data_IF_855203693902
#
_entry.id   IF_855203693902
#
_cell.length_a   1.000
_cell.length_b   1.000
_cell.length_c   1.000
_cell.angle_alpha   90.00
_cell.angle_beta   90.00
_cell.angle_gamma   90.00
#
_symmetry.space_group_name_H-M   'P 1'
#
loop_
_entity.id
_entity.type
_entity.pdbx_description
1 polymer ?
#
# COMPACT_ATOMS: atom_id res chain seq x y z
N UNK A 1 9.24 4.01 -17.36
CA UNK A 1 7.89 4.91 -17.70
C UNK A 1 7.42 4.74 -18.85
N UNK A 2 6.37 4.61 -19.01
CA UNK A 2 5.55 4.44 -20.33
C UNK A 2 4.54 5.79 -20.09
N UNK A 3 3.97 6.08 -21.15
CA UNK A 3 2.63 7.60 -21.07
C UNK A 3 1.74 7.03 -19.92
N UNK A 4 1.20 6.16 -20.13
CA UNK A 4 -0.02 5.34 -18.85
C UNK A 4 0.47 5.25 -17.12
N UNK A 5 1.53 5.18 -17.23
CA UNK A 5 2.33 5.32 -15.71
C UNK A 5 2.60 6.58 -15.13
N UNK A 6 2.68 7.34 -16.52
CA UNK A 6 3.04 8.96 -15.96
C UNK A 6 2.15 9.67 -16.04
N UNK A 7 0.54 9.26 -16.88
CA UNK A 7 -0.78 10.06 -16.53
C UNK A 7 -1.22 9.12 -15.29
N UNK A 8 -0.95 8.24 -14.99
CA UNK A 8 -1.25 7.66 -13.49
C UNK A 8 -0.52 8.56 -12.24
N UNK A 9 0.64 8.77 -12.10
CA UNK A 9 0.99 9.80 -11.30
C UNK A 9 0.76 10.90 -11.03
N UNK A 10 0.50 11.30 -12.21
CA UNK A 10 0.22 12.51 -12.72
C UNK A 10 -1.51 12.74 -11.80
N UNK A 11 -2.02 11.62 -12.36
CA UNK A 11 -3.57 11.90 -11.35
C UNK A 11 -3.44 11.82 -10.08
N UNK A 12 -3.02 11.16 -9.82
CA UNK A 12 -2.26 11.32 -7.88
C UNK A 12 -2.10 12.14 -7.33
N UNK A 13 -0.87 12.69 -8.21
CA UNK A 13 -0.03 13.94 -7.77
C UNK A 13 -1.18 15.31 -7.73
N UNK A 14 -1.87 15.36 -8.73
CA UNK A 14 -2.74 15.94 -8.78
C UNK A 14 -4.03 16.13 -8.16
N UNK A 15 -4.68 15.22 -7.41
CA UNK A 15 -5.25 14.35 -6.33
C UNK A 15 -4.64 15.29 -5.07
N UNK A 16 -3.71 14.74 -4.92
CA UNK A 16 -3.05 15.02 -3.23
C UNK A 16 -3.01 17.04 -3.19
N UNK A 17 -2.60 17.23 -4.54
CA UNK A 17 -2.35 18.97 -4.20
C UNK A 17 -3.49 19.33 -3.84
N UNK A 18 -5.04 19.01 -3.98
CA UNK A 18 -6.22 19.28 -4.50
C UNK A 18 -6.95 18.81 -2.67
N UNK A 19 -6.06 17.97 -2.34
CA UNK A 19 -6.63 17.77 -1.01
C UNK A 19 -6.18 18.76 0.17
N UNK A 20 -4.65 18.59 0.05
CA UNK A 20 -3.75 19.83 0.84
C UNK A 20 -4.52 21.03 0.83
N UNK A 21 -4.66 21.66 -1.02
CA UNK A 21 -5.68 23.13 -0.83
C UNK A 21 -6.91 23.52 -0.49
N UNK A 22 -7.52 22.33 -0.22
CA UNK A 22 -9.05 22.11 1.15
C UNK A 22 -8.50 21.72 2.14
N UNK A 23 -7.40 21.31 3.12
CA UNK A 23 -7.23 21.46 4.09
C UNK A 23 -6.89 22.60 4.70
N UNK A 24 -6.32 23.49 3.65
CA UNK A 24 -5.55 24.67 3.94
C UNK A 24 -6.58 25.74 4.11
N UNK A 25 -7.80 25.31 3.45
CA UNK A 25 -8.58 26.23 2.94
C UNK A 25 -9.86 26.26 4.79
N UNK A 26 -9.75 25.04 4.79
CA UNK A 26 -10.53 24.49 6.43
C UNK A 26 -10.01 25.11 7.95
N UNK A 27 -8.68 25.32 8.32
CA UNK A 27 -8.22 26.02 8.99
C UNK A 27 -7.80 27.56 9.24
N UNK A 28 -7.93 28.23 8.10
CA UNK A 28 -8.15 29.56 8.37
C UNK A 28 -9.28 30.13 9.14
N UNK A 29 -10.94 29.59 9.64
CA UNK A 29 -11.87 30.25 10.19
C UNK A 29 -11.97 29.52 11.05
N UNK A 30 -11.44 29.41 12.25
CA UNK A 30 -11.99 29.72 13.59
C UNK A 30 -10.89 29.73 14.59
N UNK A 31 -10.86 30.96 15.03
CA UNK A 31 -11.46 31.25 16.72
C UNK A 31 -10.01 30.73 17.73
N UNK A 32 -9.32 31.86 18.15
CA UNK A 32 -8.80 31.43 19.54
C UNK A 32 -9.54 30.71 20.48
N UNK A 33 -8.64 29.56 21.10
CA UNK A 33 -9.37 29.19 22.40
C UNK A 33 -8.05 28.99 23.49
N UNK A 34 -7.60 29.86 24.73
CA UNK A 34 -6.54 29.44 25.18
C UNK A 34 -7.05 28.24 26.56
N UNK A 35 -6.70 27.32 26.20
CA UNK A 35 -6.69 26.06 27.12
C UNK A 35 -5.30 25.56 27.79
N UNK A 36 -4.76 26.15 28.69
CA UNK A 36 -4.15 25.59 29.51
C UNK A 36 -4.54 25.04 30.50
N UNK A 37 -3.73 23.00 30.22
CA UNK A 37 -3.89 22.21 31.14
C UNK A 37 -2.74 21.29 31.46
N UNK A 38 -2.50 21.36 32.32
CA UNK A 38 -1.31 20.91 33.35
C UNK A 38 -0.97 19.43 32.58
N UNK A 39 0.45 19.44 32.52
CA UNK A 39 1.17 18.05 32.77
C UNK A 39 0.87 16.87 33.96
N UNK A 40 0.63 15.71 32.81
CA UNK A 40 0.88 14.33 33.83
C UNK A 40 1.85 13.25 33.26
N UNK A 41 2.75 13.31 33.85
CA UNK A 41 3.75 12.12 33.89
C UNK A 41 3.06 10.48 33.55
N UNK A 42 3.55 9.80 33.01
CA UNK A 42 3.35 8.61 32.89
C UNK A 42 4.26 7.83 31.43
N UNK A 43 5.64 7.89 32.24
CA UNK A 43 6.28 6.75 32.19
C UNK A 43 5.45 5.55 31.58
N UNK A 44 5.83 4.97 30.16
CA UNK A 44 5.37 3.77 29.53
C UNK A 44 6.38 3.48 28.83
N UNK A 45 7.63 2.77 29.89
CA UNK A 45 8.46 1.92 29.15
C UNK A 45 7.58 0.95 28.61
N UNK A 46 7.88 1.41 27.02
CA UNK A 46 7.79 -0.23 26.00
C UNK A 46 9.31 -0.84 25.44
N UNK A 47 9.27 -2.31 25.92
CA UNK A 47 10.19 -3.08 25.62
C UNK A 47 10.58 -2.85 23.84
N UNK A 48 11.62 -2.36 23.77
CA UNK A 48 12.09 -2.18 22.38
C UNK A 48 13.81 -2.98 22.65
N UNK A 49 13.56 -4.33 22.77
CA UNK A 49 14.47 -5.46 22.72
C UNK A 49 14.43 -6.55 22.35
N UNK A 50 13.58 -6.81 20.93
CA UNK A 50 14.19 -8.36 19.99
C UNK A 50 14.31 -8.53 18.62
N UNK A 51 14.47 -7.82 18.11
CA UNK A 51 15.31 -8.57 16.89
C UNK A 51 16.30 -8.14 15.63
N UNK A 52 17.10 -8.41 16.58
CA UNK A 52 18.48 -8.65 16.30
C UNK A 52 19.00 -10.27 16.24
N UNK A 53 18.39 -11.00 15.51
CA UNK A 53 19.10 -12.26 15.38
C UNK A 53 18.97 -13.06 14.56
N UNK A 54 19.69 -13.59 13.52
CA UNK A 54 19.72 -14.37 12.32
C UNK A 54 19.06 -13.95 11.32
N UNK A 55 19.61 -13.44 9.94
CA UNK A 55 19.77 -14.05 8.94
C UNK A 55 21.24 -14.23 8.36
N UNK A 56 22.13 -14.93 8.38
CA UNK A 56 23.61 -15.16 7.58
C UNK A 56 22.40 -16.71 6.63
N UNK A 57 21.29 -16.28 6.12
CA UNK A 57 21.04 -17.52 5.76
C UNK A 57 21.33 -17.09 3.92
N UNK A 58 22.49 -18.10 3.20
CA UNK A 58 22.13 -17.95 1.75
C UNK A 58 21.11 -18.00 0.86
N UNK A 59 20.94 -16.81 0.11
CA UNK A 59 19.97 -16.04 -0.53
C UNK A 59 19.67 -17.25 -1.43
N UNK A 60 19.26 -18.42 -1.22
CA UNK A 60 19.12 -19.16 -2.57
C UNK A 60 18.03 -17.30 -3.33
N UNK A 61 18.41 -17.71 -4.73
CA UNK A 61 17.37 -16.76 -5.40
C UNK A 61 15.67 -17.83 -5.29
N UNK A 62 14.83 -16.23 -5.10
CA UNK A 62 13.56 -16.25 -4.86
C UNK A 62 12.55 -17.04 -5.92
N UNK A 63 12.32 -18.55 -6.20
CA UNK A 63 11.41 -18.66 -7.14
C UNK A 63 10.37 -17.52 -7.70
N UNK A 64 10.22 -16.63 -8.52
CA UNK A 64 9.26 -15.76 -8.76
C UNK A 64 8.66 -16.21 -9.77
N UNK A 65 8.39 -17.85 -10.02
CA UNK A 65 7.13 -18.20 -11.15
C UNK A 65 6.36 -18.51 -10.48
N UNK A 66 6.05 -18.41 -9.18
CA UNK A 66 4.66 -19.18 -8.18
C UNK A 66 4.76 -18.15 -6.74
N UNK A 67 4.53 -17.32 -7.02
CA UNK A 67 4.25 -16.22 -6.03
C UNK A 67 3.17 -16.18 -4.82
N UNK A 68 2.18 -17.03 -5.33
CA UNK A 68 1.29 -17.89 -4.40
C UNK A 68 1.66 -18.80 -3.55
N UNK A 69 2.36 -19.00 -3.56
CA UNK A 69 3.21 -20.43 -2.99
C UNK A 69 4.17 -19.87 -1.68
N UNK A 70 4.66 -18.45 -2.06
CA UNK A 70 5.78 -17.58 -1.30
C UNK A 70 4.87 -17.27 0.29
N UNK A 71 5.90 -18.35 1.30
CA UNK A 71 5.80 -18.32 2.72
C UNK A 71 5.88 -16.50 3.42
N UNK A 72 5.52 -16.35 4.37
CA UNK A 72 5.61 -15.07 4.83
C UNK A 72 7.43 -14.13 5.17
N UNK A 73 8.14 -15.48 4.86
CA UNK A 73 9.23 -15.42 4.63
C UNK A 73 10.26 -14.56 3.24
N UNK A 74 9.44 -15.41 2.80
CA UNK A 74 9.82 -15.05 1.03
C UNK A 74 9.43 -13.63 1.03
N UNK A 75 8.06 -13.14 0.98
CA UNK A 75 7.62 -12.30 0.73
C UNK A 75 8.13 -10.92 1.84
N UNK A 76 8.93 -11.29 3.09
CA UNK A 76 9.73 -10.46 3.49
C UNK A 76 11.26 -10.14 2.60
N UNK A 77 11.91 -11.70 2.78
CA UNK A 77 13.03 -11.26 1.43
C UNK A 77 12.65 -10.57 0.39
N UNK A 78 11.53 -10.83 -0.17
CA UNK A 78 11.33 -9.83 -1.70
C UNK A 78 11.19 -8.30 -1.08
N UNK A 79 10.22 -8.51 -0.17
CA UNK A 79 10.44 -7.08 0.12
C UNK A 79 11.59 -6.07 0.59
N UNK A 80 12.21 -6.95 1.45
CA UNK A 80 13.80 -6.33 1.65
C UNK A 80 14.84 -6.25 0.03
N UNK A 81 14.47 -7.09 -0.43
CA UNK A 81 15.59 -7.73 -1.78
C UNK A 81 15.28 -6.26 -2.72
N UNK A 82 14.34 -5.64 -3.20
CA UNK A 82 13.33 -4.68 -3.92
C UNK A 82 13.50 -3.29 -3.67
N UNK A 83 13.75 -3.04 -2.16
CA UNK A 83 13.52 -1.87 -2.14
C UNK A 83 12.74 -1.59 -1.34
N UNK A 84 11.88 -2.10 -0.73
CA UNK A 84 10.43 -1.78 -0.27
C UNK A 84 10.34 -2.25 1.23
N UNK A 85 11.44 -1.88 1.90
CA UNK A 85 11.59 -1.83 3.57
C UNK A 85 10.30 -1.16 4.45
N UNK A 86 10.08 -0.04 3.45
CA UNK A 86 9.15 1.03 3.97
C UNK A 86 8.14 0.35 4.77
N UNK A 87 7.58 -0.67 3.72
CA UNK A 87 6.20 -1.20 3.31
C UNK A 87 6.41 -2.69 4.07
N UNK A 88 7.47 -2.68 4.93
CA UNK A 88 7.17 -4.18 6.02
C UNK A 88 6.26 -4.15 7.01
N UNK A 89 6.38 -2.87 7.34
CA UNK A 89 5.24 -3.03 8.74
C UNK A 89 3.70 -3.54 8.21
N UNK A 90 2.95 -3.16 7.22
CA UNK A 90 2.22 -3.60 6.58
C UNK A 90 1.71 -5.09 5.93
N UNK A 91 3.21 -5.33 5.33
CA UNK A 91 3.16 -6.55 4.59
C UNK A 91 3.98 -7.60 5.04
N UNK A 92 4.96 -7.09 6.05
CA UNK A 92 5.50 -8.35 6.72
C UNK A 92 5.00 -9.63 7.52
N UNK A 93 4.15 -9.61 7.84
CA UNK A 93 2.98 -10.86 8.30
C UNK A 93 2.63 -11.82 7.14
N UNK A 94 2.02 -11.34 6.05
CA UNK A 94 1.68 -11.62 4.78
C UNK A 94 2.28 -12.37 4.14
N UNK A 95 1.62 -13.84 3.19
CA UNK A 95 2.38 -14.63 2.56
C UNK A 95 1.89 -14.52 1.29
N UNK A 96 2.23 -15.37 0.27
CA UNK A 96 2.21 -14.80 -0.84
C UNK A 96 0.51 -15.06 -1.51
N UNK A 97 -0.10 -15.43 -1.72
CA UNK A 97 -1.61 -15.74 -1.36
C UNK A 97 -1.98 -14.27 -1.10
N UNK A 98 -2.14 -14.03 -0.32
CA UNK A 98 -2.51 -12.45 0.34
C UNK A 98 -1.78 -11.24 -0.29
N UNK A 99 -0.24 -11.63 -0.33
CA UNK A 99 0.23 -10.99 -1.36
C UNK A 99 -0.66 -10.19 -3.23
N UNK A 100 -0.74 -11.58 -3.49
CA UNK A 100 -1.35 -11.31 -4.79
C UNK A 100 -2.88 -11.20 -4.82
N UNK A 101 -3.99 -11.04 -3.88
CA UNK A 101 -5.01 -10.67 -3.16
C UNK A 101 -4.88 -9.33 -3.46
N UNK A 102 -3.83 -8.80 -2.58
CA UNK A 102 -3.38 -7.22 -1.90
C UNK A 102 -3.08 -6.81 -3.61
N UNK A 103 -2.54 -7.17 -4.32
CA UNK A 103 -2.05 -6.59 -5.66
C UNK A 103 -3.42 -6.33 -6.25
N UNK A 104 -4.25 -7.37 -6.50
CA UNK A 104 -5.56 -6.99 -7.25
C UNK A 104 -6.58 -6.12 -6.48
N UNK A 105 -6.51 -5.95 -5.39
CA UNK A 105 -7.74 -4.96 -5.00
C UNK A 105 -6.76 -3.36 -5.13
N UNK A 106 -5.26 -3.86 -5.53
CA UNK A 106 -4.53 -2.32 -5.72
C UNK A 106 -4.86 -1.94 -6.91
N UNK A 107 -5.00 -3.22 -7.81
CA UNK A 107 -5.17 -2.40 -9.69
C UNK A 107 -6.65 -2.20 -10.06
N UNK A 108 -8.24 -3.14 -8.73
CA UNK A 108 -9.34 -2.67 -8.87
C UNK A 108 -9.78 -1.50 -8.56
N UNK A 109 -9.20 -0.58 -7.47
CA UNK A 109 -8.96 0.73 -6.81
C UNK A 109 -7.67 0.69 -6.43
N UNK A 110 -6.83 1.38 -7.14
CA UNK A 110 -5.31 2.13 -6.95
C UNK A 110 -5.11 3.30 -6.01
N UNK A 111 -6.22 4.20 -6.11
CA UNK A 111 -6.08 5.66 -5.21
C UNK A 111 -6.63 5.20 -3.89
N UNK A 112 -7.89 4.49 -4.10
CA UNK A 112 -8.60 3.99 -2.37
C UNK A 112 -7.47 3.42 -1.48
N UNK A 113 -6.83 2.32 -2.29
CA UNK A 113 -5.99 1.39 -1.71
C UNK A 113 -5.07 2.24 -1.36
N UNK A 114 -4.47 3.16 -1.88
CA UNK A 114 -2.99 3.75 -1.49
C UNK A 114 -3.35 4.95 -0.17
N UNK A 115 -4.68 5.18 -0.02
CA UNK A 115 -5.32 6.16 1.08
C UNK A 115 -5.37 5.29 1.95
N UNK A 116 -6.17 4.38 2.03
CA UNK A 116 -6.08 3.30 3.30
C UNK A 116 -4.77 2.99 4.16
N UNK A 117 -3.97 2.36 2.77
CA UNK A 117 -2.67 1.76 3.21
C UNK A 117 -1.59 2.97 3.97
N UNK A 118 -1.79 4.51 3.34
CA UNK A 118 -0.59 5.11 3.88
C UNK A 118 -1.81 6.03 5.38
N UNK A 119 -3.17 5.70 5.50
CA UNK A 119 -3.57 5.80 6.77
C UNK A 119 -3.24 4.75 7.52
N UNK A 120 -3.24 3.86 7.23
CA UNK A 120 -2.63 2.76 8.35
C UNK A 120 -1.38 2.82 8.91
N UNK A 121 -0.45 2.93 7.74
CA UNK A 121 1.07 3.17 8.00
C UNK A 121 1.13 4.27 8.80
N UNK A 122 0.51 5.13 8.63
CA UNK A 122 0.35 6.37 10.12
C UNK A 122 -0.15 6.13 11.35
N UNK A 123 -1.14 5.24 11.15
CA UNK A 123 -1.43 5.39 12.41
C UNK A 123 -1.19 4.27 13.39
N UNK A 124 -0.34 3.09 12.61
CA UNK A 124 0.13 2.04 13.35
C UNK A 124 1.68 2.26 13.12
N UNK A 125 2.30 2.56 12.73
CA UNK A 125 3.65 3.01 12.61
C UNK A 125 4.09 4.54 12.46
N UNK A 126 3.45 5.39 12.92
CA UNK A 126 3.74 6.88 12.63
C UNK A 126 5.37 7.35 11.46
N UNK A 127 4.49 6.05 10.01
CA UNK A 127 5.25 6.09 8.57
C UNK A 127 4.38 6.49 7.84
N UNK A 128 5.12 7.56 7.20
CA UNK A 128 4.10 8.45 5.89
C UNK A 128 4.82 6.90 4.46
N UNK A 129 3.34 6.23 3.98
CA UNK A 129 3.97 5.60 2.94
C UNK A 129 3.80 6.87 1.52
N UNK A 130 5.44 6.91 0.94
CA UNK A 130 4.83 8.00 -0.15
C UNK A 130 4.16 7.15 -1.26
N UNK A 131 3.80 8.02 -2.17
CA UNK A 131 3.26 7.89 -3.57
C UNK A 131 4.48 6.94 -4.21
N UNK A 132 5.55 7.17 -4.02
CA UNK A 132 6.48 6.49 -4.82
C UNK A 132 7.14 5.39 -4.88
N UNK A 133 7.03 5.41 -2.88
CA UNK A 133 6.92 3.66 -2.63
C UNK A 133 5.92 2.63 -3.00
N UNK A 134 4.34 3.61 -2.81
CA UNK A 134 3.44 2.85 -3.41
C UNK A 134 3.49 2.53 -4.78
N UNK A 135 3.78 3.20 -5.69
CA UNK A 135 3.86 3.27 -7.13
C UNK A 135 5.06 1.71 -7.49
N UNK A 136 6.06 1.93 -6.81
CA UNK A 136 7.37 0.86 -6.88
C UNK A 136 7.00 -0.27 -6.70
N UNK A 137 6.18 -0.70 -5.61
CA UNK A 137 5.52 -1.50 -4.78
C UNK A 137 4.65 -2.22 -5.52
N UNK A 138 3.80 -1.88 -6.41
CA UNK A 138 2.72 -2.08 -7.74
C UNK A 138 3.47 -2.37 -8.86
N UNK A 139 4.53 -1.45 -9.46
CA UNK A 139 5.34 -2.44 -10.03
C UNK A 139 6.02 -3.38 -10.30
N UNK A 140 6.65 -4.01 -9.03
CA UNK A 140 7.23 -4.88 -8.80
C UNK A 140 6.74 -6.07 -8.53
N UNK A 141 5.65 -6.30 -7.95
CA UNK A 141 4.99 -7.08 -8.28
C UNK A 141 3.52 -7.27 -9.34
N UNK A 142 3.77 -6.63 -10.37
CA UNK A 142 3.05 -6.28 -11.89
C UNK A 142 4.37 -7.27 -12.48
N UNK A 143 5.46 -6.81 -12.21
CA UNK A 143 6.36 -7.63 -13.06
C UNK A 143 6.37 -9.18 -12.57
N UNK A 144 6.00 -9.49 -11.53
CA UNK A 144 6.24 -10.99 -11.33
C UNK A 144 4.93 -11.66 -11.72
N UNK A 145 4.10 -10.77 -11.17
CA UNK A 145 2.73 -11.73 -11.36
C UNK A 145 2.50 -12.03 -12.92
N UNK A 146 2.57 -10.83 -13.66
CA UNK A 146 2.40 -10.54 -15.53
C UNK A 146 3.38 -11.71 -16.28
N UNK A 147 4.53 -12.12 -15.59
CA UNK A 147 5.95 -13.06 -15.86
C UNK A 147 5.59 -14.30 -15.67
N UNK A 148 4.58 -14.67 -14.65
CA UNK A 148 4.06 -16.05 -14.14
C UNK A 148 2.89 -16.51 -14.56
N UNK A 149 1.57 -16.10 -14.74
CA UNK A 149 0.31 -16.25 -15.38
C UNK A 149 -0.27 -15.51 -16.30
N UNK A 150 -0.91 -16.54 -16.87
CA UNK A 150 -1.49 -15.55 -18.11
C UNK A 150 -2.70 -14.93 -17.61
N UNK A 151 -3.16 -13.85 -18.11
CA UNK A 151 -3.73 -12.97 -17.40
C UNK A 151 -4.99 -12.72 -17.36
N UNK A 152 -5.44 -14.16 -17.49
CA UNK A 152 -7.45 -14.00 -17.92
C UNK A 152 -7.81 -14.71 -17.12
N UNK A 153 -7.45 -15.60 -15.54
CA UNK A 153 -8.11 -15.93 -14.66
C UNK A 153 -9.08 -15.34 -13.24
N UNK A 154 -8.49 -13.49 -13.73
CA UNK A 154 -9.81 -12.59 -12.97
C UNK A 154 -10.33 -11.73 -13.52
N UNK A 155 -10.86 -12.46 -14.85
CA UNK A 155 -12.58 -11.55 -15.23
C UNK A 155 -13.18 -11.68 -14.49
N UNK A 156 -13.34 -10.57 -13.46
CA UNK A 156 -14.85 -10.52 -12.57
C UNK A 156 -15.58 -10.14 -13.71
N UNK A 157 -16.55 -10.66 -13.81
CA UNK A 157 -17.72 -11.12 -14.22
C UNK A 157 -18.37 -9.92 -14.32
N UNK A 158 -18.46 -8.88 -14.31
CA UNK A 158 -19.63 -7.69 -14.22
C UNK A 158 -19.97 -7.29 -15.30
N UNK A 159 -21.12 -8.16 -15.37
CA UNK A 159 -22.61 -7.93 -16.24
C UNK A 159 -23.08 -6.79 -15.75
N UNK A 160 -22.72 -5.98 -16.22
CA UNK A 160 -24.01 -4.68 -16.30
C UNK A 160 -25.36 -5.18 -17.05
N UNK A 161 -26.10 -5.79 -17.00
CA UNK A 161 -27.34 -6.19 -17.17
C UNK A 161 -27.55 -4.27 -17.44
N UNK A 162 -27.72 -3.97 -18.67
CA UNK A 162 -28.44 -2.91 -19.10
C UNK A 162 -29.78 -2.82 -18.75
N UNK A 163 -30.65 -2.45 -17.93
CA UNK A 163 -31.87 -2.12 -18.01
C UNK A 163 -32.20 -1.27 -19.04
N UNK A 164 -32.76 -1.82 -20.05
CA UNK A 164 -33.27 -1.37 -21.21
C UNK A 164 -35.14 -1.37 -21.27
N UNK A 165 -35.45 -0.02 -20.82
CA UNK A 165 -36.66 0.61 -20.39
C UNK A 165 -37.57 0.52 -22.08
N UNK A 166 -37.97 -0.55 -22.67
CA UNK A 166 -39.22 -0.31 -23.06
C UNK A 166 -40.44 -0.72 -22.63
N UNK A 167 -41.08 0.75 -22.66
CA UNK A 167 -42.12 0.63 -21.95
C UNK A 167 -43.27 0.84 -23.57
N UNK A 168 -44.14 -0.07 -24.69
CA UNK A 168 -44.99 0.30 -25.02
C UNK A 168 -45.79 -0.80 -24.72
#
# INVERSE_FOLDING_TARGET
FGEHEFEKATELLHNEIQLQKKTKKEATQDTKTNVVVNTVDEKTKFMEEEFQSHQNETTEPLDTKNISNWTTTDVRTFLIQTELSDVLPLFGAINGRELVELYAMCKLDSVSMYRSLKSELLRLHDKVLTIATYLHFIDRLRTICDNGLPLDTFACDRQVAECLDDAD
#
